data_IF_589661366089
#
_entry.id   IF_589661366089
#
_cell.length_a   1.000
_cell.length_b   1.000
_cell.length_c   1.000
_cell.angle_alpha   90.00
_cell.angle_beta   90.00
_cell.angle_gamma   90.00
#
_symmetry.space_group_name_H-M   'P 1'
#
loop_
_entity.id
_entity.type
_entity.pdbx_description
1 polymer ?
#
# COMPACT_ATOMS: atom_id res chain seq x y z
N UNK A 1 30.65 -0.35 -21.75
CA UNK A 1 30.37 -1.44 -23.02
C UNK A 1 28.94 -1.03 -23.64
N UNK A 2 28.70 -0.87 -25.03
CA UNK A 2 27.62 0.01 -25.72
C UNK A 2 26.65 -1.05 -26.02
N UNK A 3 25.34 -0.80 -25.96
CA UNK A 3 24.52 -1.70 -26.31
C UNK A 3 23.26 -1.12 -27.32
N UNK A 4 23.16 -1.81 -28.36
CA UNK A 4 22.02 -1.61 -29.64
C UNK A 4 21.13 -1.70 -29.22
N UNK A 5 20.25 -0.12 -28.56
CA UNK A 5 18.45 -0.57 -28.59
C UNK A 5 18.00 -0.47 -29.37
N UNK A 6 16.38 -0.96 -29.86
CA UNK A 6 16.12 -1.20 -30.88
C UNK A 6 15.31 0.49 -31.29
N UNK A 7 14.73 0.90 -30.67
CA UNK A 7 14.03 2.56 -30.11
C UNK A 7 14.90 3.69 -29.79
N UNK A 8 14.28 4.81 -29.40
CA UNK A 8 14.72 5.71 -28.08
C UNK A 8 13.93 5.39 -26.78
N UNK A 9 14.62 5.06 -25.85
CA UNK A 9 14.58 4.86 -24.26
C UNK A 9 13.60 5.65 -23.27
N UNK A 10 12.54 5.57 -23.16
CA UNK A 10 11.74 6.82 -22.57
C UNK A 10 11.72 6.52 -21.33
N UNK A 11 11.66 5.51 -20.81
CA UNK A 11 12.02 5.28 -19.35
C UNK A 11 13.29 4.05 -19.03
N UNK A 12 14.17 4.32 -17.58
CA UNK A 12 14.50 2.70 -17.72
C UNK A 12 14.92 2.82 -15.84
N UNK A 13 15.00 1.66 -15.78
CA UNK A 13 15.18 1.14 -14.06
C UNK A 13 16.43 -0.48 -14.19
N UNK A 14 17.12 0.03 -12.97
CA UNK A 14 17.92 -0.91 -12.79
C UNK A 14 17.09 -2.23 -12.21
N UNK A 15 17.78 -3.63 -12.60
CA UNK A 15 16.79 -4.79 -11.46
C UNK A 15 18.26 -5.70 -11.65
N UNK A 16 18.91 -5.19 -10.98
CA UNK A 16 20.17 -5.89 -10.84
C UNK A 16 21.69 -6.09 -11.53
N UNK A 17 21.58 -7.10 -12.44
CA UNK A 17 22.36 -7.13 -13.61
C UNK A 17 21.87 -6.98 -14.89
N UNK A 18 20.62 -6.26 -15.12
CA UNK A 18 19.67 -6.07 -15.90
C UNK A 18 19.23 -4.52 -15.91
N UNK A 19 18.99 -4.41 -16.74
CA UNK A 19 18.00 -2.42 -16.79
C UNK A 19 17.20 -3.36 -17.80
N UNK A 20 16.00 -2.40 -17.32
CA UNK A 20 14.94 -2.93 -17.93
C UNK A 20 14.80 -1.12 -18.93
N UNK A 21 14.35 -1.54 -20.23
CA UNK A 21 14.43 -0.47 -20.33
C UNK A 21 12.41 -0.54 -21.66
N UNK A 22 12.06 1.10 -20.72
CA UNK A 22 10.59 0.89 -21.85
C UNK A 22 10.98 2.08 -23.16
N UNK A 23 10.46 1.36 -24.21
CA UNK A 23 10.09 1.99 -25.68
C UNK A 23 8.59 2.61 -25.55
N UNK A 24 8.39 3.35 -26.65
CA UNK A 24 6.82 3.94 -26.85
C UNK A 24 6.20 2.85 -26.36
N UNK A 25 6.51 1.51 -27.86
CA UNK A 25 5.42 0.30 -27.76
C UNK A 25 5.64 -1.02 -26.66
N UNK A 26 6.93 -1.52 -26.44
CA UNK A 26 7.06 -2.30 -25.47
C UNK A 26 8.64 -2.11 -24.47
N UNK A 27 8.53 -3.50 -23.75
CA UNK A 27 9.77 -3.17 -22.76
C UNK A 27 10.31 -4.46 -22.92
N UNK A 28 11.85 -3.62 -22.37
CA UNK A 28 12.92 -5.24 -22.95
C UNK A 28 13.89 -5.02 -21.41
N UNK A 29 14.43 -6.04 -21.33
CA UNK A 29 15.36 -6.18 -20.33
C UNK A 29 16.88 -6.68 -21.02
N UNK A 30 17.68 -5.64 -20.36
CA UNK A 30 19.16 -5.70 -20.86
C UNK A 30 19.98 -6.62 -20.39
N UNK A 31 20.53 -7.56 -20.57
CA UNK A 31 21.84 -7.76 -19.19
C UNK A 31 22.89 -7.42 -19.54
N UNK A 32 23.84 -6.44 -18.13
CA UNK A 32 24.48 -5.94 -18.31
C UNK A 32 25.79 -7.40 -18.07
N UNK A 33 26.12 -8.35 -17.95
CA UNK A 33 26.84 -9.31 -17.53
C UNK A 33 27.56 -9.52 -18.98
N UNK A 34 27.80 -8.50 -19.78
CA UNK A 34 29.39 -8.55 -20.95
C UNK A 34 28.75 -8.84 -22.19
N UNK A 35 28.08 -9.85 -22.06
CA UNK A 35 27.49 -10.30 -23.36
C UNK A 35 26.34 -9.69 -23.86
N UNK A 36 25.67 -8.85 -23.08
CA UNK A 36 24.41 -7.76 -23.35
C UNK A 36 23.00 -8.37 -24.14
N UNK A 37 22.53 -9.53 -23.86
CA UNK A 37 21.41 -10.15 -24.29
C UNK A 37 20.57 -9.25 -23.95
N UNK A 38 20.27 -9.13 -24.67
CA UNK A 38 17.93 -8.24 -24.89
C UNK A 38 16.98 -9.36 -24.90
N UNK A 39 16.43 -9.35 -24.02
CA UNK A 39 15.35 -9.95 -24.32
C UNK A 39 13.89 -9.37 -24.07
N UNK A 40 13.21 -9.00 -25.22
CA UNK A 40 11.88 -8.49 -25.48
C UNK A 40 10.63 -8.91 -24.19
N UNK A 41 9.97 -8.03 -23.62
CA UNK A 41 9.07 -8.32 -22.34
C UNK A 41 7.49 -8.37 -22.63
N UNK A 42 7.08 -7.49 -22.97
CA UNK A 42 5.52 -6.98 -23.20
C UNK A 42 5.53 -5.76 -23.63
N UNK A 43 4.50 -5.63 -24.22
CA UNK A 43 3.76 -4.18 -25.01
C UNK A 43 3.41 -3.23 -24.00
N UNK A 44 3.82 -1.78 -23.86
CA UNK A 44 3.40 -0.73 -22.52
C UNK A 44 1.93 -0.56 -22.96
N UNK A 45 0.99 -0.74 -23.88
CA UNK A 45 -0.83 -0.86 -23.88
C UNK A 45 -0.93 0.66 -24.29
N UNK A 46 -1.58 1.17 -24.07
CA UNK A 46 -2.72 2.48 -23.89
C UNK A 46 -1.59 3.31 -22.97
N UNK A 47 -0.56 2.99 -22.40
CA UNK A 47 0.78 3.82 -21.84
C UNK A 47 0.30 5.20 -22.17
N UNK A 48 0.68 6.66 -22.07
CA UNK A 48 1.39 7.10 -22.73
C UNK A 48 2.70 7.77 -23.29
N UNK A 49 3.13 7.15 -22.00
CA UNK A 49 4.81 7.18 -21.97
C UNK A 49 4.75 5.75 -20.78
N UNK A 50 6.21 4.93 -21.04
CA UNK A 50 6.95 3.77 -20.60
C UNK A 50 6.96 4.15 -19.14
N UNK A 51 6.59 3.08 -17.94
CA UNK A 51 6.70 3.52 -16.26
C UNK A 51 7.70 2.46 -16.35
N UNK A 52 8.37 2.87 -16.08
CA UNK A 52 9.75 1.75 -14.94
C UNK A 52 10.30 2.30 -13.64
N UNK A 53 9.92 1.67 -12.65
CA UNK A 53 10.82 2.08 -11.24
C UNK A 53 11.50 0.67 -10.73
N UNK A 54 12.70 1.30 -10.32
CA UNK A 54 13.34 -0.15 -9.41
C UNK A 54 13.14 -0.31 -8.34
N UNK A 55 12.80 -1.53 -7.88
CA UNK A 55 12.53 -2.06 -6.89
C UNK A 55 13.62 -2.84 -5.94
N UNK A 56 13.31 -2.57 -4.71
CA UNK A 56 14.37 -3.08 -3.74
C UNK A 56 14.31 -5.16 -4.26
N UNK A 57 15.72 -5.73 -3.82
CA UNK A 57 15.62 -7.22 -3.83
C UNK A 57 15.37 -7.66 -5.45
N UNK A 58 16.47 -6.93 -6.52
CA UNK A 58 16.66 -7.28 -8.14
C UNK A 58 15.45 -7.30 -8.54
N UNK A 59 14.52 -6.38 -8.07
CA UNK A 59 13.00 -6.44 -9.02
C UNK A 59 13.23 -5.25 -9.36
N UNK A 60 12.23 -5.30 -10.59
CA UNK A 60 11.71 -3.48 -11.18
C UNK A 60 9.97 -3.63 -11.64
N UNK A 61 9.08 -2.49 -11.00
CA UNK A 61 8.36 -2.33 -11.23
C UNK A 61 7.98 -1.89 -12.70
N UNK A 62 6.99 -2.32 -13.79
CA UNK A 62 6.43 -1.94 -15.06
C UNK A 62 5.34 -1.29 -15.30
N UNK A 63 4.71 -0.78 -15.70
CA UNK A 63 2.97 0.09 -15.93
C UNK A 63 3.07 -0.65 -17.38
N UNK A 64 1.75 -0.95 -17.32
CA UNK A 64 1.22 -1.85 -18.94
C UNK A 64 -0.50 -1.48 -18.28
N UNK A 65 -1.09 -0.58 -19.32
CA UNK A 65 -2.26 -0.16 -19.02
C UNK A 65 -2.95 0.42 -17.62
N UNK A 66 -4.03 -0.32 -16.97
CA UNK A 66 -4.13 -0.09 -15.44
C UNK A 66 -3.75 -1.47 -14.85
N UNK A 67 -2.30 -1.74 -14.85
CA UNK A 67 -1.69 -2.85 -14.32
C UNK A 67 -0.25 -2.37 -13.95
N UNK A 68 0.17 -2.80 -12.66
CA UNK A 68 1.52 -2.47 -12.81
C UNK A 68 2.27 -3.95 -12.31
N UNK A 69 3.52 -4.43 -13.22
CA UNK A 69 3.52 -5.88 -13.35
C UNK A 69 5.29 -5.59 -12.50
N UNK A 70 5.56 -6.51 -11.48
CA UNK A 70 6.70 -6.75 -11.02
C UNK A 70 7.21 -8.17 -11.48
N UNK A 71 8.70 -7.89 -11.92
CA UNK A 71 9.96 -8.36 -12.91
C UNK A 71 10.81 -8.69 -11.98
N UNK A 72 11.76 -9.88 -12.18
CA UNK A 72 13.00 -10.08 -11.65
C UNK A 72 14.43 -9.70 -12.65
N UNK A 73 15.21 -10.28 -12.17
CA UNK A 73 16.51 -9.27 -13.30
C UNK A 73 16.58 -10.65 -14.53
N UNK A 74 15.66 -11.86 -14.89
CA UNK A 74 15.28 -12.81 -15.96
C UNK A 74 14.00 -12.29 -16.35
N UNK A 75 13.83 -11.05 -16.15
CA UNK A 75 12.43 -10.65 -17.18
C UNK A 75 11.01 -11.80 -16.68
N UNK A 76 10.74 -12.32 -15.73
CA UNK A 76 9.99 -13.29 -15.08
C UNK A 76 9.00 -12.77 -13.78
N UNK A 77 7.35 -12.41 -14.90
CA UNK A 77 6.45 -11.69 -13.64
C UNK A 77 6.48 -12.78 -12.69
N UNK A 78 5.71 -12.27 -11.48
CA UNK A 78 5.86 -13.15 -10.28
C UNK A 78 4.07 -13.04 -10.14
N UNK A 79 3.41 -14.07 -10.53
CA UNK A 79 1.98 -13.33 -10.65
C UNK A 79 1.14 -12.98 -9.15
N UNK A 80 2.22 -13.00 -8.38
CA UNK A 80 1.31 -12.45 -6.94
C UNK A 80 2.11 -10.80 -6.76
N UNK A 81 2.21 -10.45 -7.25
CA UNK A 81 2.95 -9.29 -7.30
C UNK A 81 2.34 -7.91 -8.58
N UNK A 82 1.49 -8.39 -9.47
CA UNK A 82 0.79 -7.30 -10.27
C UNK A 82 -0.41 -6.73 -9.19
N UNK A 83 -0.14 -5.51 -9.60
CA UNK A 83 -1.33 -4.25 -8.76
C UNK A 83 -1.74 -3.88 -10.14
N UNK A 84 -3.78 -3.79 -9.50
CA UNK A 84 -4.52 -3.28 -10.44
C UNK A 84 -4.69 -1.89 -9.85
N UNK A 85 -5.22 -1.26 -10.89
CA UNK A 85 -5.43 0.30 -10.66
C UNK A 85 -7.13 0.99 -11.20
N UNK A 86 -7.59 1.38 -10.87
CA UNK A 86 -8.63 1.91 -11.05
C UNK A 86 -8.89 2.94 -12.60
N UNK A 87 -7.32 3.27 -12.95
CA UNK A 87 -7.25 3.91 -13.82
C UNK A 87 -5.73 3.99 -14.28
N UNK A 88 -5.17 4.17 -15.41
CA UNK A 88 -3.91 4.28 -16.06
C UNK A 88 -2.88 4.84 -14.78
N UNK A 89 -1.78 4.85 -14.46
CA UNK A 89 -1.09 5.33 -13.89
C UNK A 89 -0.28 6.23 -15.13
N UNK A 90 -0.33 7.78 -14.84
CA UNK A 90 0.60 8.70 -15.43
C UNK A 90 1.87 8.87 -14.50
N UNK A 91 2.26 8.42 -13.41
CA UNK A 91 3.26 7.96 -12.77
C UNK A 91 3.51 7.19 -11.81
N UNK A 92 4.98 6.27 -11.81
CA UNK A 92 5.00 5.82 -10.36
C UNK A 92 6.87 6.20 -10.19
N UNK A 93 6.54 5.74 -8.21
CA UNK A 93 7.95 5.82 -7.62
C UNK A 93 7.39 4.95 -6.65
N UNK A 94 9.19 4.54 -6.09
CA UNK A 94 9.20 4.02 -4.90
C UNK A 94 10.39 4.10 -4.17
N UNK A 95 9.57 4.16 -2.81
CA UNK A 95 10.26 4.52 -1.16
C UNK A 95 10.86 3.10 -0.42
N UNK A 96 12.71 3.01 0.00
CA UNK A 96 13.24 2.86 0.69
C UNK A 96 13.23 3.50 2.36
N UNK A 97 12.74 2.77 3.18
CA UNK A 97 12.77 3.35 4.41
C UNK A 97 14.13 2.98 5.20
N UNK A 98 15.07 3.40 5.24
CA UNK A 98 16.30 3.38 5.87
C UNK A 98 16.09 3.30 7.62
N UNK A 99 16.00 2.45 7.79
CA UNK A 99 15.85 2.34 9.78
C UNK A 99 15.18 0.95 9.71
N UNK A 100 16.24 -0.61 9.99
CA UNK A 100 15.99 -1.80 10.53
C UNK A 100 14.03 -1.95 10.34
N UNK A 101 13.33 -1.52 9.81
CA UNK A 101 11.78 -1.59 9.99
C UNK A 101 11.78 -1.99 8.74
N UNK A 102 10.89 -3.47 8.60
CA UNK A 102 10.21 -4.01 7.61
C UNK A 102 9.99 -3.45 5.79
N UNK A 103 10.78 -3.19 5.43
CA UNK A 103 10.85 -2.20 4.21
C UNK A 103 9.39 -2.18 3.49
N UNK A 104 9.47 -0.83 3.94
CA UNK A 104 8.08 -0.03 3.87
C UNK A 104 7.66 0.34 2.31
N UNK A 105 7.41 -0.76 1.44
CA UNK A 105 6.93 -0.68 -0.24
C UNK A 105 5.60 0.32 -0.25
N UNK A 106 5.69 1.17 -0.34
CA UNK A 106 4.96 2.25 -0.92
C UNK A 106 5.15 2.29 -2.99
N UNK A 107 3.60 1.94 -3.36
CA UNK A 107 3.40 2.09 -5.04
C UNK A 107 2.15 2.58 -4.25
N UNK A 108 0.91 2.77 -5.82
CA UNK A 108 -0.31 3.74 -5.70
C UNK A 108 -1.32 2.58 -5.54
N UNK A 109 -2.49 2.85 -4.64
CA UNK A 109 -3.54 2.35 -4.85
C UNK A 109 -4.14 1.08 -3.78
N UNK A 110 -5.61 0.97 -3.16
CA UNK A 110 -6.31 0.19 -2.35
C UNK A 110 -6.44 -1.18 -2.23
N UNK A 111 -6.48 -2.53 -1.61
CA UNK A 111 -7.09 -3.36 -1.65
C UNK A 111 -6.12 -4.43 -2.52
N UNK A 112 -5.11 -4.78 -1.87
CA UNK A 112 -5.13 -6.84 -1.11
C UNK A 112 -3.77 -6.05 -0.11
N UNK A 113 -3.56 -7.21 0.59
CA UNK A 113 -2.32 -7.18 1.73
C UNK A 113 -1.05 -8.06 0.68
N UNK A 114 -0.24 -7.12 1.05
CA UNK A 114 1.36 -6.73 0.59
C UNK A 114 2.17 -5.61 0.89
N UNK A 115 1.62 -4.77 0.27
CA UNK A 115 1.94 -3.50 -0.31
C UNK A 115 1.36 -2.55 -0.05
N UNK A 116 1.26 -1.45 1.16
CA UNK A 116 0.21 -0.20 1.44
C UNK A 116 0.83 1.23 0.39
N UNK A 117 -0.21 1.19 -0.29
CA UNK A 117 -0.38 2.22 -2.16
C UNK A 117 -1.31 3.49 -1.62
N UNK A 118 -1.10 4.48 -1.99
CA UNK A 118 -1.45 5.84 -1.43
C UNK A 118 -2.39 6.03 -3.01
N UNK A 119 -2.93 6.92 -3.22
CA UNK A 119 -3.46 7.44 -4.69
C UNK A 119 -2.98 9.14 -5.07
N UNK A 120 -2.93 9.18 -5.68
CA UNK A 120 -3.31 10.79 -6.10
C UNK A 120 -3.62 11.42 -7.74
N UNK A 121 -5.24 11.63 -7.36
CA UNK A 121 -5.73 11.89 -8.83
C UNK A 121 -5.95 13.06 -9.01
N UNK A 122 -6.27 13.86 -10.35
CA UNK A 122 -6.72 15.20 -10.85
C UNK A 122 -5.25 16.12 -11.00
N UNK A 123 -3.90 15.68 -11.07
CA UNK A 123 -2.98 16.17 -11.21
C UNK A 123 -2.78 16.42 -12.54
N UNK A 124 -2.60 17.33 -13.29
CA UNK A 124 -1.84 17.55 -14.28
C UNK A 124 -0.63 17.79 -14.48
N UNK A 125 0.14 16.68 -15.82
CA UNK A 125 1.60 16.47 -15.78
C UNK A 125 2.21 16.90 -14.56
N UNK A 126 2.10 16.06 -13.26
CA UNK A 126 2.72 15.60 -11.95
C UNK A 126 4.23 15.61 -12.58
N UNK A 127 5.41 16.66 -11.93
CA UNK A 127 6.33 16.06 -11.91
C UNK A 127 6.80 15.65 -10.32
N UNK A 128 7.51 14.35 -10.25
CA UNK A 128 7.72 14.04 -8.27
C UNK A 128 9.28 13.66 -8.67
N UNK A 129 9.68 13.95 -7.85
CA UNK A 129 10.94 13.64 -6.79
C UNK A 129 11.38 13.39 -5.59
N UNK A 130 12.23 11.53 -5.36
CA UNK A 130 12.32 10.96 -4.14
C UNK A 130 13.44 11.57 -3.63
N UNK A 131 13.60 12.02 -2.60
CA UNK A 131 14.60 12.58 -1.45
C UNK A 131 14.41 11.36 -0.54
N UNK A 132 15.98 11.37 0.06
CA UNK A 132 16.00 10.46 1.34
C UNK A 132 14.09 10.72 2.20
N UNK A 133 13.86 9.25 2.42
CA UNK A 133 12.77 9.49 3.11
C UNK A 133 11.69 10.99 3.02
N UNK A 134 11.71 10.98 1.67
CA UNK A 134 10.74 12.61 1.28
C UNK A 134 10.63 12.17 -0.38
N UNK A 135 9.13 12.77 -0.38
CA UNK A 135 8.64 12.56 -1.88
C UNK A 135 7.84 14.06 -1.91
N UNK A 136 8.41 14.85 -3.12
CA UNK A 136 7.79 15.78 -3.25
C UNK A 136 7.14 15.70 -4.87
N UNK A 137 5.86 16.04 -5.13
CA UNK A 137 4.83 16.27 -6.14
C UNK A 137 4.66 17.31 -6.53
N UNK A 138 4.84 17.74 -7.55
CA UNK A 138 4.57 19.10 -8.18
C UNK A 138 3.73 19.31 -9.73
N UNK A 139 2.87 20.31 -9.40
CA UNK A 139 2.04 20.75 -10.62
C UNK A 139 2.56 21.90 -10.92
N UNK A 140 1.68 22.48 -12.07
CA UNK A 140 1.84 23.87 -13.06
C UNK A 140 1.54 25.13 -11.57
N UNK A 141 1.24 24.64 -10.61
CA UNK A 141 0.36 25.68 -9.63
C UNK A 141 0.96 25.74 -8.35
N UNK A 142 1.19 23.87 -7.92
CA UNK A 142 1.68 23.63 -6.72
C UNK A 142 2.62 22.42 -6.31
N UNK A 143 3.19 23.04 -5.17
CA UNK A 143 4.02 21.74 -4.49
C UNK A 143 3.67 21.12 -3.47
N UNK A 144 3.37 20.01 -3.17
CA UNK A 144 2.96 18.54 -2.35
C UNK A 144 4.14 18.02 -1.79
N UNK A 145 4.42 18.35 -0.34
CA UNK A 145 5.65 17.06 -0.18
C UNK A 145 4.59 15.87 0.79
N UNK A 146 4.99 14.41 0.46
CA UNK A 146 3.98 13.82 1.25
C UNK A 146 5.09 13.06 2.14
N UNK A 147 4.36 13.27 3.36
CA UNK A 147 4.86 13.29 4.59
C UNK A 147 4.70 11.67 5.11
N UNK A 148 5.41 10.57 5.52
CA UNK A 148 4.47 9.62 6.11
C UNK A 148 3.99 9.92 7.04
N UNK A 149 2.49 9.46 7.53
CA UNK A 149 1.87 9.63 8.09
C UNK A 149 2.13 8.11 9.53
N UNK A 150 2.19 8.75 10.76
CA UNK A 150 2.82 7.02 11.80
C UNK A 150 1.30 6.78 11.69
N UNK A 151 1.87 5.17 11.96
CA UNK A 151 0.74 4.09 12.53
C UNK A 151 -0.20 4.74 13.30
N UNK A 152 0.35 5.37 14.30
CA UNK A 152 -0.84 5.52 15.25
C UNK A 152 -1.53 6.68 15.29
N UNK A 153 -1.46 7.81 14.30
CA UNK A 153 -2.26 8.55 13.39
C UNK A 153 -3.08 7.90 12.88
N UNK A 154 -2.88 7.08 11.49
CA UNK A 154 -3.70 6.81 10.80
C UNK A 154 -4.45 5.55 12.36
N UNK A 155 -4.55 5.05 12.99
CA UNK A 155 -5.32 4.33 13.63
C UNK A 155 -6.50 5.37 14.29
N UNK A 156 -5.84 6.36 14.76
CA UNK A 156 -6.78 7.71 15.49
C UNK A 156 -7.81 7.61 14.27
N UNK A 157 -7.10 8.18 13.13
CA UNK A 157 -7.87 8.44 11.91
C UNK A 157 -9.24 7.52 11.87
N UNK A 158 -8.45 6.30 11.46
CA UNK A 158 -9.46 5.51 11.26
C UNK A 158 -10.82 4.96 12.64
N UNK A 159 -10.34 4.93 13.45
CA UNK A 159 -11.20 4.99 14.69
C UNK A 159 -12.47 6.22 14.48
N UNK A 160 -11.94 7.51 14.13
CA UNK A 160 -12.86 8.30 14.03
C UNK A 160 -14.49 8.46 13.09
N UNK A 161 -13.15 7.80 11.84
CA UNK A 161 -14.16 7.35 10.64
C UNK A 161 -14.75 6.08 10.63
N UNK A 162 -15.03 5.75 11.86
CA UNK A 162 -15.18 4.28 11.93
C UNK A 162 -15.25 3.20 11.65
N UNK A 163 -13.47 3.38 10.89
CA UNK A 163 -13.12 2.49 9.90
C UNK A 163 -12.71 0.59 11.09
N UNK A 164 -13.26 0.41 12.11
CA UNK A 164 -12.41 -0.58 12.40
C UNK A 164 -11.64 -1.75 12.43
N UNK A 165 -12.51 -2.40 11.59
CA UNK A 165 -11.24 -3.41 11.08
C UNK A 165 -10.25 -3.46 10.35
N UNK A 166 -10.03 -2.00 9.82
CA UNK A 166 -8.61 -1.24 8.56
C UNK A 166 -8.18 -0.88 9.95
N UNK A 167 -8.49 -0.52 11.19
CA UNK A 167 -7.84 -0.17 12.45
C UNK A 167 -7.14 -1.41 13.10
N UNK A 168 -7.66 -2.61 13.03
CA UNK A 168 -7.43 -3.81 13.63
C UNK A 168 -6.35 -4.44 12.83
N UNK A 169 -6.14 -4.56 11.66
CA UNK A 169 -4.97 -4.92 10.58
C UNK A 169 -4.13 -3.71 10.82
N UNK A 170 -4.23 -2.55 10.66
CA UNK A 170 -2.85 -1.93 10.80
C UNK A 170 -1.92 -1.57 12.71
N UNK A 171 -3.21 -2.12 13.34
CA UNK A 171 -2.58 -2.24 14.77
C UNK A 171 -1.88 -3.72 14.92
N UNK A 172 -2.28 -4.36 14.10
CA UNK A 172 -1.59 -6.27 14.36
C UNK A 172 -0.02 -5.99 12.91
N UNK A 173 -0.44 -5.42 12.29
CA UNK A 173 0.85 -4.90 11.29
C UNK A 173 2.15 -3.86 12.18
N UNK A 174 2.14 -3.61 13.00
CA UNK A 174 3.00 -2.41 13.75
C UNK A 174 3.36 -3.28 14.66
N UNK A 175 5.20 -2.96 14.43
CA UNK A 175 6.43 -3.91 15.60
C UNK A 175 6.49 -3.17 16.51
N UNK A 176 5.36 -3.35 17.38
CA UNK A 176 5.62 -2.93 19.17
C UNK A 176 6.00 -4.01 19.82
N UNK A 177 6.96 -4.27 21.25
CA UNK A 177 6.58 -5.01 22.38
C UNK A 177 5.37 -5.40 22.38
N UNK A 178 5.63 -6.76 22.39
CA UNK A 178 4.08 -7.77 22.24
C UNK A 178 2.96 -7.19 23.45
N UNK A 179 3.17 -6.44 24.56
CA UNK A 179 2.44 -5.81 25.85
C UNK A 179 1.57 -4.57 25.02
N UNK A 180 2.13 -3.74 24.67
CA UNK A 180 1.66 -2.38 24.35
C UNK A 180 0.97 -2.89 22.52
N UNK A 181 1.48 -3.46 22.02
CA UNK A 181 0.67 -4.24 20.57
C UNK A 181 -0.77 -4.77 21.06
N UNK A 182 -0.97 -5.78 22.22
CA UNK A 182 -1.76 -6.10 22.73
C UNK A 182 -3.30 -5.31 23.45
N UNK A 183 -2.67 -4.30 23.95
CA UNK A 183 -3.56 -3.62 24.52
C UNK A 183 -3.86 -2.44 23.37
N UNK A 184 -3.43 -2.28 22.89
CA UNK A 184 -3.83 -0.98 21.80
C UNK A 184 -4.76 -2.04 20.99
N UNK A 185 -4.54 -3.01 20.25
CA UNK A 185 -5.77 -4.32 19.79
C UNK A 185 -7.10 -4.32 20.70
N UNK A 186 -6.54 -4.64 22.19
CA UNK A 186 -7.93 -5.13 22.69
C UNK A 186 -8.76 -3.72 22.80
N UNK A 187 -8.66 -2.25 22.93
CA UNK A 187 -8.79 -1.27 22.64
C UNK A 187 -9.38 -0.54 21.80
N UNK A 188 -8.54 -0.83 20.50
CA UNK A 188 -9.83 -0.98 19.27
C UNK A 188 -11.05 -2.02 18.70
N UNK A 189 -10.92 -3.34 19.54
CA UNK A 189 -11.87 -4.33 19.81
C UNK A 189 -12.75 -3.58 20.26
N UNK A 190 -12.50 -3.20 21.79
CA UNK A 190 -13.29 -2.70 22.53
C UNK A 190 -14.41 -1.86 21.92
N UNK A 191 -13.60 -0.64 21.49
CA UNK A 191 -14.74 0.49 20.47
C UNK A 191 -15.31 -0.36 19.49
N UNK A 192 -14.91 -1.38 18.70
CA UNK A 192 -15.96 -1.34 17.80
C UNK A 192 -16.82 -2.14 18.27
N UNK A 193 -16.89 -3.43 19.39
CA UNK A 193 -18.02 -3.67 19.72
C UNK A 193 -19.21 -2.54 20.86
N UNK A 194 -18.59 -2.08 21.13
CA UNK A 194 -19.64 -0.48 21.75
C UNK A 194 -19.89 -0.09 20.44
N UNK A 195 -19.21 0.35 19.16
CA UNK A 195 -19.88 0.56 17.85
C UNK A 195 -20.84 0.42 17.36
N UNK A 196 -20.82 -1.24 17.36
CA UNK A 196 -21.97 -2.33 17.17
C UNK A 196 -23.20 -2.29 17.73
N UNK A 197 -23.02 -2.42 19.37
CA UNK A 197 -24.06 -1.79 20.13
C UNK A 197 -24.82 -1.09 20.30
N UNK A 198 -24.05 0.88 19.79
CA UNK A 198 -24.73 1.48 19.27
C UNK A 198 -25.91 1.58 18.19
N UNK A 199 -25.07 0.58 16.79
CA UNK A 199 -26.11 0.60 15.97
C UNK A 199 -26.97 -0.54 15.95
N UNK A 200 -27.36 -1.26 17.29
CA UNK A 200 -28.40 -2.44 17.71
C UNK A 200 -28.02 -3.72 16.70
N UNK A 201 -26.39 -3.74 16.47
CA UNK A 201 -26.01 -5.29 15.83
C UNK A 201 -25.47 -6.00 17.35
N UNK A 202 -26.64 -6.12 18.15
CA UNK A 202 -26.41 -6.79 19.43
C UNK A 202 -25.69 -8.20 19.23
N UNK A 203 -25.80 -9.09 18.17
CA UNK A 203 -25.18 -10.53 18.21
C UNK A 203 -24.02 -10.08 17.39
N UNK A 204 -23.60 -9.68 16.60
CA UNK A 204 -22.41 -9.16 16.61
C UNK A 204 -21.28 -8.69 17.75
N UNK A 205 -22.09 -7.47 17.80
CA UNK A 205 -21.42 -7.01 19.80
C UNK A 205 -20.94 -8.25 20.67
N UNK A 206 -21.83 -8.78 21.24
CA UNK A 206 -21.75 -9.73 21.95
C UNK A 206 -20.60 -10.92 21.76
N UNK A 207 -20.52 -11.15 20.09
CA UNK A 207 -19.49 -12.25 20.11
C UNK A 207 -18.23 -11.47 19.92
N UNK A 208 -17.81 -10.33 19.73
CA UNK A 208 -16.09 -9.65 19.63
C UNK A 208 -16.34 -9.79 21.67
N UNK A 209 -17.55 -9.00 22.28
CA UNK A 209 -17.47 -8.85 23.47
C UNK A 209 -16.78 -10.03 24.53
N UNK A 210 -17.48 -11.34 23.65
CA UNK A 210 -17.00 -12.45 24.45
C UNK A 210 -15.83 -12.97 24.57
N UNK A 211 -15.15 -12.22 22.71
CA UNK A 211 -13.60 -12.42 22.31
C UNK A 211 -12.93 -11.93 22.84
N UNK A 212 -13.37 -10.56 23.83
CA UNK A 212 -12.28 -9.55 24.33
C UNK A 212 -12.27 -10.46 25.66
N UNK A 213 -13.08 -11.42 26.01
CA UNK A 213 -12.97 -11.27 28.03
C UNK A 213 -13.80 -10.28 28.69
N UNK A 214 -14.30 -9.84 28.36
CA UNK A 214 -14.42 -8.75 28.96
C UNK A 214 -15.47 -8.74 29.83
N UNK A 215 -15.94 -9.90 30.47
CA UNK A 215 -16.43 -10.46 31.81
C UNK A 215 -16.25 -9.08 33.15
N UNK A 216 -15.74 -7.51 32.33
CA UNK A 216 -16.39 -6.25 33.80
C UNK A 216 -17.09 -6.44 33.55
N UNK A 217 -17.18 -6.63 35.08
CA UNK A 217 -18.85 -6.38 35.96
C UNK A 217 -19.55 -5.00 35.36
N UNK A 218 -18.83 -3.88 35.27
CA UNK A 218 -18.68 -2.39 35.27
C UNK A 218 -20.37 -2.68 34.03
N UNK A 219 -19.57 -3.35 32.52
CA UNK A 219 -20.28 -3.37 31.66
C UNK A 219 -21.69 -4.24 31.54
N UNK A 220 -21.42 -5.58 32.45
CA UNK A 220 -22.95 -6.07 32.64
C UNK A 220 -24.21 -5.24 33.63
N UNK A 221 -23.66 -4.42 34.24
CA UNK A 221 -24.90 -3.77 34.61
C UNK A 221 -25.47 -2.63 33.50
N UNK A 222 -24.64 -2.06 32.59
CA UNK A 222 -25.49 -1.03 31.44
C UNK A 222 -26.08 -1.83 30.83
N UNK A 223 -26.13 -3.07 30.12
CA UNK A 223 -26.97 -4.06 29.69
C UNK A 223 -27.83 -4.47 30.32
N UNK A 224 -27.96 -4.29 31.93
CA UNK A 224 -28.98 -4.98 32.74
C UNK A 224 -29.90 -3.84 32.36
N UNK A 225 -29.40 -2.61 32.81
CA UNK A 225 -30.30 -1.29 33.00
C UNK A 225 -31.00 -1.47 31.32
N UNK A 226 -30.52 -1.47 30.06
CA UNK A 226 -30.76 -1.27 28.81
C UNK A 226 -32.46 -2.69 28.95
N UNK A 227 -31.66 -3.75 29.40
CA UNK A 227 -32.71 -4.74 29.50
C UNK A 227 -34.28 -4.65 30.27
N UNK A 228 -33.85 -4.09 31.50
CA UNK A 228 -34.72 -3.84 32.30
C UNK A 228 -35.74 -2.59 31.78
N UNK A 229 -35.37 -1.65 30.87
CA UNK A 229 -36.13 -0.71 30.32
C UNK A 229 -37.02 -1.19 29.62
N UNK A 230 -36.93 -2.52 28.90
CA UNK A 230 -37.55 -3.05 27.77
C UNK A 230 -38.99 -3.82 28.79
N UNK A 231 -38.54 -4.11 29.73
CA UNK A 231 -39.91 -4.49 30.40
C UNK A 231 -40.90 -3.86 31.14
N UNK A 232 -41.07 -2.19 31.18
CA UNK A 232 -41.70 -1.57 31.74
C UNK A 232 -42.77 -0.55 30.11
N UNK A 233 -42.30 -1.37 29.45
CA UNK A 233 -42.81 -0.57 27.71
C UNK A 233 -43.81 -1.78 27.39
#
# INVERSE_FOLDING_TARGET
GDFSVPDVPKSMAWCENSICVGFKRDYYLIRVDGKGSIKELFPTGKQLEPLAVPLGDGKVAVGQDDLTVVLNEEGTCTPKCALNWTDIPMAMGFLLFSSGDLGRKSVFQKNKLSSRCISLQGLDKPFYTNGPNMVYVASNHFVWRLVPVSIATQIQQLLQDKQFELALQLAKMKDDANGEKRQQIHHIQNLYAFNLFCQKRFDDSMQVFAKLGTVSSNKLGQVQDALSLRKLG
#
